data_IF_446674695367
#
_entry.id   IF_446674695367
#
_cell.length_a   1.000
_cell.length_b   1.000
_cell.length_c   1.000
_cell.angle_alpha   90.00
_cell.angle_beta   90.00
_cell.angle_gamma   90.00
#
_symmetry.space_group_name_H-M   'P 1'
#
loop_
_entity.id
_entity.type
_entity.pdbx_description
1 polymer ?
#
# COMPACT_ATOMS: atom_id res chain seq x y z
N UNK A 1 61.42 2.75 -12.57
CA UNK A 1 60.28 2.80 -11.70
C UNK A 1 58.89 3.19 -11.31
N UNK A 2 58.44 3.52 -12.86
CA UNK A 2 57.51 4.44 -12.80
C UNK A 2 56.05 3.97 -13.55
N UNK A 3 55.75 2.54 -13.63
CA UNK A 3 54.52 1.69 -14.01
C UNK A 3 53.53 1.82 -12.69
N UNK A 4 54.29 1.19 -11.46
CA UNK A 4 53.04 1.01 -10.46
C UNK A 4 52.13 1.93 -9.95
N UNK A 5 52.41 3.63 -9.93
CA UNK A 5 51.95 5.04 -10.06
C UNK A 5 50.77 4.68 -10.79
N UNK A 6 50.88 4.91 -11.83
CA UNK A 6 49.71 5.25 -13.00
C UNK A 6 48.32 3.88 -12.74
N UNK A 7 48.66 2.91 -12.39
CA UNK A 7 47.73 1.82 -12.37
C UNK A 7 47.06 2.35 -11.16
N UNK A 8 47.92 2.39 -10.18
CA UNK A 8 46.83 2.95 -8.84
C UNK A 8 46.15 4.03 -8.71
N UNK A 9 46.68 5.41 -9.33
CA UNK A 9 45.62 6.52 -9.68
C UNK A 9 44.59 5.86 -10.79
N UNK A 10 44.55 4.97 -11.71
CA UNK A 10 43.56 4.71 -12.71
C UNK A 10 42.53 4.04 -11.77
N UNK A 11 43.12 2.91 -10.70
CA UNK A 11 42.06 2.26 -9.96
C UNK A 11 41.21 3.27 -8.93
N UNK A 12 42.00 4.33 -8.23
CA UNK A 12 41.27 5.12 -7.39
C UNK A 12 40.40 6.25 -8.21
N UNK A 13 40.80 6.70 -9.22
CA UNK A 13 39.75 7.78 -10.12
C UNK A 13 38.33 6.61 -10.35
N UNK A 14 38.17 5.59 -11.26
CA UNK A 14 37.28 4.51 -11.16
C UNK A 14 36.40 4.56 -9.98
N UNK A 15 36.78 4.15 -8.69
CA UNK A 15 36.34 3.79 -7.73
C UNK A 15 35.50 4.60 -6.99
N UNK A 16 36.36 6.41 -7.43
CA UNK A 16 35.65 7.12 -6.75
C UNK A 16 34.74 7.72 -7.68
N UNK A 17 34.75 7.69 -9.18
CA UNK A 17 33.47 8.33 -10.15
C UNK A 17 32.15 7.25 -9.38
N UNK A 18 32.77 5.84 -9.48
CA UNK A 18 31.65 4.93 -9.13
C UNK A 18 30.75 4.49 -7.62
N UNK A 19 31.48 5.50 -6.96
CA UNK A 19 30.67 5.69 -5.37
C UNK A 19 30.13 7.07 -5.56
N UNK A 20 30.34 8.20 -6.40
CA UNK A 20 30.03 9.43 -6.89
C UNK A 20 28.77 9.75 -7.71
N UNK A 21 29.05 8.30 -8.79
CA UNK A 21 27.25 8.10 -9.48
C UNK A 21 26.77 6.77 -8.64
N UNK A 22 27.06 6.45 -7.68
CA UNK A 22 26.44 5.96 -6.69
C UNK A 22 25.82 6.73 -5.48
N UNK A 23 26.79 7.59 -5.09
CA UNK A 23 25.64 8.27 -4.03
C UNK A 23 24.44 9.16 -4.68
N UNK A 24 25.38 9.95 -5.71
CA UNK A 24 23.97 10.92 -6.70
C UNK A 24 22.85 10.03 -7.20
N UNK A 25 22.90 8.55 -7.58
CA UNK A 25 21.84 8.04 -7.68
C UNK A 25 21.32 7.60 -6.44
N UNK A 26 21.65 7.46 -5.57
CA UNK A 26 20.53 7.10 -4.32
C UNK A 26 20.26 8.10 -3.61
N UNK A 27 20.76 9.55 -3.86
CA UNK A 27 20.46 10.87 -3.28
C UNK A 27 19.29 11.16 -4.53
N UNK A 28 19.14 11.01 -5.51
CA UNK A 28 18.22 10.79 -6.66
C UNK A 28 16.52 10.35 -6.64
N UNK A 29 17.57 8.98 -5.57
CA UNK A 29 16.05 8.15 -5.75
C UNK A 29 15.55 8.47 -4.49
N UNK A 30 16.05 8.29 -3.57
CA UNK A 30 15.43 8.77 -2.42
C UNK A 30 14.36 10.46 -1.95
N UNK A 31 15.44 11.50 -2.93
CA UNK A 31 14.74 12.78 -3.56
C UNK A 31 13.85 12.64 -3.90
N UNK A 32 13.18 11.57 -4.90
CA UNK A 32 11.70 11.04 -5.90
C UNK A 32 11.15 10.26 -4.63
N UNK A 33 11.50 9.30 -3.96
CA UNK A 33 10.96 8.55 -3.47
C UNK A 33 10.07 9.88 -1.96
N UNK A 34 10.56 10.47 -1.17
CA UNK A 34 10.72 11.29 -0.52
C UNK A 34 9.54 12.19 -1.11
N UNK A 35 9.78 12.61 -2.37
CA UNK A 35 8.82 14.13 -3.23
C UNK A 35 7.41 12.76 -3.72
N UNK A 36 7.76 11.95 -3.81
CA UNK A 36 6.34 11.05 -4.07
C UNK A 36 5.19 10.81 -2.82
N UNK A 37 6.02 10.49 -2.12
CA UNK A 37 5.15 10.78 -0.34
C UNK A 37 4.86 11.89 -0.45
N UNK A 38 5.81 13.02 -0.16
CA UNK A 38 5.03 14.50 0.02
C UNK A 38 4.12 14.79 -0.98
N UNK A 39 3.70 14.71 -2.33
CA UNK A 39 3.00 14.61 -3.07
C UNK A 39 1.57 13.81 -3.11
N UNK A 40 2.01 12.46 -2.31
CA UNK A 40 0.80 11.64 -2.11
C UNK A 40 -0.05 12.12 -0.88
N UNK A 41 0.51 12.96 -0.04
CA UNK A 41 0.32 13.03 1.49
C UNK A 41 -0.39 14.37 0.95
N UNK A 42 0.08 15.54 0.20
CA UNK A 42 -0.81 16.73 -0.19
C UNK A 42 -2.08 16.34 -0.93
N UNK A 43 -1.72 15.36 -2.09
CA UNK A 43 -3.64 14.93 -2.53
C UNK A 43 -4.43 14.70 -1.36
N UNK A 44 -3.96 14.25 -0.85
CA UNK A 44 -4.63 13.89 0.75
C UNK A 44 -5.49 14.78 1.40
N UNK A 45 -4.21 15.70 1.75
CA UNK A 45 -4.90 16.64 2.72
C UNK A 45 -5.39 17.46 1.97
N UNK A 46 -5.62 17.47 0.42
CA UNK A 46 -6.74 18.23 -0.44
C UNK A 46 -8.00 17.80 -0.44
N UNK A 47 -8.00 16.41 -1.16
CA UNK A 47 -8.78 15.67 -1.63
C UNK A 47 -9.57 15.43 -0.13
N UNK A 48 -9.20 15.18 1.02
CA UNK A 48 -10.25 15.14 2.10
C UNK A 48 -11.27 15.68 2.41
N UNK A 49 -10.78 17.26 3.12
CA UNK A 49 -12.34 18.01 2.73
C UNK A 49 -12.61 18.44 1.71
N UNK A 50 -11.80 18.17 0.91
CA UNK A 50 -13.10 18.45 -0.79
C UNK A 50 -13.95 17.59 -0.51
N UNK A 51 -13.70 16.21 -0.56
CA UNK A 51 -14.93 15.14 -0.79
C UNK A 51 -15.45 15.46 0.39
N UNK A 52 -15.28 15.83 1.13
CA UNK A 52 -16.43 15.83 2.98
C UNK A 52 -17.73 17.10 2.26
N UNK A 53 -16.80 18.31 1.80
CA UNK A 53 -17.58 19.40 1.43
C UNK A 53 -18.70 19.38 0.51
N UNK A 54 -18.10 18.63 -1.14
CA UNK A 54 -19.04 18.00 -1.97
C UNK A 54 -19.79 17.12 -1.92
N UNK A 55 -19.84 16.08 -0.92
CA UNK A 55 -20.98 14.82 -1.42
C UNK A 55 -21.71 15.28 -0.46
N UNK A 56 -21.18 15.91 0.82
CA UNK A 56 -21.92 15.82 2.09
C UNK A 56 -21.50 15.16 3.16
N UNK A 57 -22.12 15.25 4.58
CA UNK A 57 -21.55 14.48 5.59
C UNK A 57 -21.95 12.91 5.88
N UNK A 58 -23.08 12.68 5.63
CA UNK A 58 -23.68 10.84 4.83
C UNK A 58 -22.58 10.46 4.19
N UNK A 59 -22.48 10.94 3.09
CA UNK A 59 -21.98 9.90 2.17
C UNK A 59 -20.07 10.12 2.29
N UNK A 60 -20.06 11.41 2.79
CA UNK A 60 -18.26 10.41 3.47
C UNK A 60 -18.10 10.51 4.36
N UNK A 61 -19.15 10.10 5.90
CA UNK A 61 -18.97 9.25 6.46
C UNK A 61 -19.34 8.15 6.08
N UNK A 62 -19.92 7.62 5.10
CA UNK A 62 -19.94 5.91 4.46
C UNK A 62 -18.74 5.94 3.95
N UNK A 63 -18.52 6.82 3.12
CA UNK A 63 -16.62 6.47 2.17
C UNK A 63 -15.87 6.92 3.65
N UNK A 64 -15.89 7.15 4.43
CA UNK A 64 -14.34 7.32 5.68
C UNK A 64 -14.87 5.94 6.50
N UNK A 65 -15.97 5.10 6.49
CA UNK A 65 -15.79 3.86 7.51
C UNK A 65 -15.72 2.74 6.32
N UNK A 66 -16.02 3.10 4.85
CA UNK A 66 -15.41 1.73 3.77
C UNK A 66 -14.00 1.73 3.78
N UNK A 67 -13.67 2.89 4.14
CA UNK A 67 -11.98 3.24 3.75
C UNK A 67 -10.77 2.79 4.93
N UNK A 68 -11.63 2.66 6.36
CA UNK A 68 -11.39 2.11 7.59
C UNK A 68 -11.59 0.53 7.74
N UNK A 69 -12.82 -0.01 6.81
CA UNK A 69 -13.12 -1.42 6.78
C UNK A 69 -11.87 -2.20 5.72
N UNK A 70 -11.25 -1.72 4.48
CA UNK A 70 -10.46 -1.66 3.92
C UNK A 70 -9.30 -1.52 4.69
N UNK A 71 -8.95 -0.56 5.66
CA UNK A 71 -7.29 -0.71 6.14
C UNK A 71 -7.72 -1.94 7.27
N UNK A 72 -8.65 -2.38 8.05
CA UNK A 72 -8.63 -3.74 8.48
C UNK A 72 -8.49 -4.67 8.12
N UNK A 73 -8.78 -4.96 6.68
CA UNK A 73 -8.85 -6.25 5.36
C UNK A 73 -7.48 -6.06 5.87
N UNK A 74 -6.58 -4.88 5.13
CA UNK A 74 -5.21 -4.85 5.13
C UNK A 74 -4.50 -5.41 6.32
N UNK A 75 -4.84 -5.17 7.74
CA UNK A 75 -4.46 -5.59 8.55
C UNK A 75 -4.32 -7.13 8.68
N UNK A 76 -5.31 -8.01 8.11
CA UNK A 76 -5.33 -9.07 7.93
C UNK A 76 -4.86 -10.19 6.93
N UNK A 77 -3.78 -9.63 6.08
CA UNK A 77 -2.81 -10.53 4.92
C UNK A 77 -1.66 -11.51 5.55
N UNK A 78 -1.94 -11.68 7.49
CA UNK A 78 -1.29 -12.42 7.59
C UNK A 78 0.62 -12.11 7.63
N UNK A 79 0.90 -10.91 7.37
CA UNK A 79 2.00 -10.56 6.99
C UNK A 79 2.70 -11.11 5.83
N UNK A 80 1.76 -11.54 5.03
CA UNK A 80 1.92 -12.51 3.65
C UNK A 80 3.14 -11.27 2.56
N UNK A 81 2.82 -10.01 2.85
CA UNK A 81 3.06 -9.27 2.03
C UNK A 81 4.70 -8.79 2.10
N UNK A 82 4.85 -9.10 2.96
CA UNK A 82 6.62 -8.79 3.46
C UNK A 82 7.07 -10.14 3.29
N UNK A 83 6.79 -11.18 3.40
CA UNK A 83 7.41 -12.71 2.88
C UNK A 83 7.46 -12.20 1.26
N UNK A 84 7.08 -11.99 0.46
CA UNK A 84 7.22 -11.36 -1.04
C UNK A 84 8.35 -11.03 -0.83
N UNK A 85 8.77 -9.84 -0.80
CA UNK A 85 9.86 -9.01 -0.33
C UNK A 85 10.74 -9.77 -0.29
N UNK A 86 11.22 -10.01 0.81
CA UNK A 86 12.04 -11.58 1.26
C UNK A 86 12.33 -12.09 0.26
N UNK A 87 11.33 -13.04 0.11
CA UNK A 87 11.89 -14.47 -0.82
C UNK A 87 11.70 -14.03 -2.61
N UNK A 88 11.24 -12.69 -2.97
CA UNK A 88 11.03 -12.38 -4.39
C UNK A 88 13.16 -12.19 -4.40
N UNK A 89 13.15 -11.27 -3.82
CA UNK A 89 15.06 -10.72 -3.42
C UNK A 89 15.68 -11.48 -3.35
N UNK A 90 15.84 -12.88 -2.35
CA UNK A 90 16.41 -13.86 -2.37
C UNK A 90 16.57 -14.58 -3.61
N UNK A 91 15.52 -15.33 -3.94
CA UNK A 91 15.33 -16.01 -4.94
C UNK A 91 15.86 -15.28 -6.53
N UNK A 92 15.64 -14.24 -6.50
CA UNK A 92 16.07 -13.30 -8.11
C UNK A 92 17.97 -13.22 -7.63
N UNK A 93 18.27 -13.23 -6.33
CA UNK A 93 19.61 -12.79 -6.27
C UNK A 93 20.22 -14.11 -6.42
N UNK A 94 19.56 -15.16 -6.32
CA UNK A 94 20.29 -16.77 -6.58
C UNK A 94 20.13 -17.00 -7.88
N UNK A 95 19.49 -16.30 -8.57
CA UNK A 95 19.00 -16.42 -10.10
C UNK A 95 18.01 -18.17 -10.44
N UNK A 96 17.44 -18.06 -9.05
CA UNK A 96 16.50 -19.41 -9.10
C UNK A 96 15.05 -18.85 -9.61
N UNK A 97 14.65 -18.54 -10.47
CA UNK A 97 13.34 -18.59 -11.41
C UNK A 97 12.82 -19.33 -11.54
N UNK A 98 12.51 -20.38 -11.23
CA UNK A 98 11.46 -21.45 -11.10
C UNK A 98 10.98 -21.19 -9.78
N UNK A 99 11.46 -21.07 -8.46
CA UNK A 99 11.53 -20.67 -6.96
C UNK A 99 10.86 -19.87 -6.71
N UNK A 100 11.09 -18.35 -7.96
CA UNK A 100 10.49 -16.82 -8.10
C UNK A 100 9.44 -17.52 -8.49
N UNK A 101 8.92 -17.89 -9.88
CA UNK A 101 7.99 -17.79 -10.23
C UNK A 101 6.63 -18.96 -9.45
N UNK A 102 7.47 -19.52 -8.66
CA UNK A 102 6.29 -20.40 -7.57
C UNK A 102 6.21 -19.49 -6.53
N UNK A 103 6.76 -18.51 -6.32
CA UNK A 103 6.36 -17.67 -4.87
C UNK A 103 5.77 -16.25 -5.79
N UNK A 104 5.46 -15.94 -6.55
CA UNK A 104 4.56 -15.06 -7.70
C UNK A 104 3.06 -16.12 -7.50
N UNK A 105 3.14 -17.06 -7.46
CA UNK A 105 1.82 -17.88 -8.48
C UNK A 105 1.34 -18.12 -6.76
N UNK A 106 2.52 -18.21 -5.89
CA UNK A 106 1.46 -18.61 -4.41
C UNK A 106 0.79 -17.43 -4.05
N UNK A 107 1.80 -16.17 -4.30
CA UNK A 107 1.08 -14.75 -3.81
C UNK A 107 -0.35 -14.42 -4.86
N UNK A 108 0.02 -14.85 -5.96
CA UNK A 108 -1.08 -14.76 -6.90
C UNK A 108 -2.68 -15.27 -6.21
N UNK A 109 -2.58 -16.39 -6.20
CA UNK A 109 -3.44 -17.00 -5.47
C UNK A 109 -3.80 -17.03 -3.97
N UNK A 110 -3.47 -16.93 -3.24
CA UNK A 110 -3.50 -16.74 -1.69
C UNK A 110 -4.26 -15.58 -1.74
N UNK A 111 -3.70 -13.98 -2.48
CA UNK A 111 -4.60 -13.39 -2.77
C UNK A 111 -5.84 -13.10 -3.41
N UNK A 112 -6.17 -13.76 -4.12
CA UNK A 112 -7.05 -13.83 -5.14
C UNK A 112 -8.02 -15.00 -4.36
N UNK A 113 -8.17 -15.87 -3.44
CA UNK A 113 -8.38 -16.72 -2.27
C UNK A 113 -8.87 -15.68 -1.25
N UNK A 114 -8.10 -14.83 -0.71
CA UNK A 114 -7.89 -14.06 0.65
C UNK A 114 -9.45 -12.76 -0.05
N UNK A 115 -9.46 -12.21 -1.39
CA UNK A 115 -9.97 -11.38 -1.51
C UNK A 115 -11.55 -12.17 -2.11
N UNK A 116 -11.75 -13.30 -2.73
CA UNK A 116 -12.92 -13.89 -2.43
C UNK A 116 -13.49 -14.62 -1.29
N UNK A 117 -12.76 -14.96 -0.55
CA UNK A 117 -13.15 -14.31 1.47
C UNK A 117 -13.88 -13.57 1.80
N UNK A 118 -13.38 -12.34 1.38
CA UNK A 118 -13.29 -11.09 1.86
C UNK A 118 -14.44 -10.32 1.28
N UNK A 119 -14.86 -10.89 0.13
CA UNK A 119 -16.37 -10.28 -0.70
C UNK A 119 -17.62 -11.17 -0.12
N UNK A 120 -17.02 -12.56 0.10
CA UNK A 120 -17.84 -13.58 0.74
C UNK A 120 -18.54 -12.89 2.07
N UNK A 121 -17.43 -12.98 2.57
CA UNK A 121 -17.90 -12.04 4.60
C UNK A 121 -19.23 -10.71 4.31
N UNK A 122 -18.51 -10.07 2.90
CA UNK A 122 -18.97 -8.78 2.97
C UNK A 122 -20.83 -9.15 2.60
N UNK A 123 -20.22 -9.88 1.65
CA UNK A 123 -21.73 -9.99 0.84
C UNK A 123 -23.04 -10.87 1.70
N UNK A 124 -22.41 -12.10 2.90
CA UNK A 124 -22.90 -12.94 3.65
C UNK A 124 -23.73 -11.52 5.10
N UNK A 125 -22.88 -10.86 5.42
CA UNK A 125 -22.90 -10.05 6.62
C UNK A 125 -23.24 -8.46 6.34
N UNK A 126 -23.32 -8.48 4.66
CA UNK A 126 -24.13 -6.73 4.67
C UNK A 126 -24.73 -6.00 5.51
N UNK A 127 -26.41 -7.11 5.67
CA UNK A 127 -27.27 -6.54 6.58
C UNK A 127 -26.69 -6.21 7.84
N UNK A 128 -26.00 -7.17 8.81
CA UNK A 128 -25.89 -6.84 9.83
C UNK A 128 -25.06 -5.61 10.16
N UNK A 129 -23.81 -5.32 9.12
CA UNK A 129 -23.10 -4.27 8.94
C UNK A 129 -23.62 -2.86 9.23
N UNK A 130 -24.97 -2.64 8.25
CA UNK A 130 -25.68 -1.91 7.71
C UNK A 130 -26.49 -1.64 9.44
N UNK A 131 -26.32 -2.33 9.98
CA UNK A 131 -27.70 -2.52 11.27
C UNK A 131 -26.55 -2.13 12.29
N UNK A 132 -25.36 -2.59 12.67
CA UNK A 132 -24.12 -2.02 13.29
C UNK A 132 -23.79 -0.70 13.41
N UNK A 133 -24.03 -0.30 12.07
CA UNK A 133 -24.16 0.78 11.94
C UNK A 133 -24.66 2.08 12.25
N UNK A 134 -26.20 1.83 12.49
CA UNK A 134 -27.50 2.45 12.44
C UNK A 134 -27.71 2.82 10.94
N UNK A 135 -26.91 2.00 10.28
CA UNK A 135 -27.60 3.11 8.30
C UNK A 135 -28.95 2.34 8.00
N UNK A 136 -29.96 2.74 9.03
CA UNK A 136 -31.06 2.13 8.26
C UNK A 136 -32.08 3.98 7.76
N UNK A 137 -33.03 2.77 7.06
CA UNK A 137 -34.41 3.55 6.36
C UNK A 137 -34.98 5.45 7.27
N UNK A 138 -34.75 5.02 8.72
CA UNK A 138 -35.35 6.17 9.36
C UNK A 138 -34.37 7.05 9.57
N UNK A 139 -32.71 7.07 9.25
CA UNK A 139 -31.84 7.78 9.59
C UNK A 139 -31.43 8.07 8.05
N UNK A 140 -31.47 7.56 6.93
CA UNK A 140 -30.78 7.62 5.60
C UNK A 140 -31.90 7.93 4.50
N UNK A 141 -31.76 8.85 3.45
CA UNK A 141 -32.39 8.49 2.74
C UNK A 141 -32.50 7.23 1.64
N UNK A 142 -33.61 6.56 0.80
CA UNK A 142 -33.57 5.54 0.13
C UNK A 142 -32.40 5.28 -0.51
N UNK A 143 -31.86 6.73 -1.48
CA UNK A 143 -31.09 6.99 -2.39
C UNK A 143 -29.57 6.54 -1.70
N UNK A 144 -29.19 7.64 -0.68
CA UNK A 144 -28.33 7.19 0.10
C UNK A 144 -28.01 5.91 0.76
N UNK A 145 -28.96 5.23 1.19
CA UNK A 145 -29.03 3.61 1.58
C UNK A 145 -28.37 2.30 0.10
N UNK A 146 -29.05 2.88 -0.80
CA UNK A 146 -28.33 2.37 -2.15
C UNK A 146 -27.05 2.25 -2.87
N UNK A 147 -26.78 3.63 -2.11
CA UNK A 147 -25.40 4.00 -2.59
C UNK A 147 -24.62 3.60 -1.39
N UNK A 148 -24.98 3.19 -0.26
CA UNK A 148 -23.78 2.65 0.85
C UNK A 148 -23.90 1.26 0.87
N UNK A 149 -25.23 0.04 0.23
CA UNK A 149 -24.84 -0.91 -0.37
C UNK A 149 -23.46 -1.02 -1.47
N UNK A 150 -24.00 0.17 -2.36
CA UNK A 150 -23.12 0.01 -4.03
C UNK A 150 -21.73 0.26 -3.22
N UNK A 151 -21.39 1.25 -2.37
CA UNK A 151 -20.24 1.26 -1.95
C UNK A 151 -19.50 0.61 -1.21
N UNK A 152 -20.17 0.03 -0.52
CA UNK A 152 -19.63 -0.97 0.31
C UNK A 152 -19.12 -2.47 -0.71
N UNK A 153 -19.86 -2.37 -0.80
CA UNK A 153 -19.51 -3.89 -1.53
C UNK A 153 -18.38 -3.88 -2.99
N UNK A 154 -18.70 -2.50 -3.51
CA UNK A 154 -17.52 -2.21 -4.65
C UNK A 154 -16.33 -2.32 -3.84
N UNK A 155 -16.15 -1.16 -3.10
CA UNK A 155 -15.01 -1.10 -2.42
C UNK A 155 -14.20 -2.06 -2.23
N UNK A 156 -14.86 -2.93 -1.38
CA UNK A 156 -14.32 -4.78 -1.05
C UNK A 156 -13.91 -5.08 -2.31
N UNK A 157 -14.56 -5.62 -3.35
CA UNK A 157 -14.01 -5.97 -4.79
C UNK A 157 -12.92 -5.55 -5.22
N UNK A 158 -12.78 -3.74 -5.02
CA UNK A 158 -11.84 -3.06 -5.73
C UNK A 158 -10.45 -3.11 -5.01
N UNK A 159 -10.83 -3.55 -3.78
CA UNK A 159 -9.51 -3.57 -2.51
C UNK A 159 -8.90 -4.90 -2.62
N UNK A 160 -9.98 -6.23 -2.67
CA UNK A 160 -9.84 -7.16 -2.72
C UNK A 160 -8.80 -7.45 -4.70
N UNK A 161 -8.94 -6.69 -5.54
CA UNK A 161 -8.65 -6.50 -6.65
C UNK A 161 -7.29 -5.72 -6.81
N UNK A 162 -6.88 -4.50 -5.65
CA UNK A 162 -6.05 -4.10 -5.57
C UNK A 162 -4.78 -4.87 -5.00
N UNK A 163 -5.61 -6.08 -3.69
CA UNK A 163 -4.51 -6.63 -3.25
C UNK A 163 -3.88 -8.04 -3.73
N UNK A 164 -4.92 -8.46 -4.91
CA UNK A 164 -4.33 -9.62 -6.14
C UNK A 164 -3.17 -8.74 -6.99
N UNK A 165 -3.98 -7.54 -7.40
CA UNK A 165 -2.56 -6.95 -8.77
C UNK A 165 -1.45 -6.72 -7.90
N UNK A 166 -1.37 -6.06 -6.41
CA UNK A 166 -0.21 -5.84 -5.90
C UNK A 166 1.05 -7.17 -5.84
N UNK A 167 0.65 -7.93 -6.38
CA UNK A 167 2.00 -9.38 -6.29
C UNK A 167 2.75 -8.72 -7.12
N UNK A 168 1.93 -8.10 -8.76
CA UNK A 168 2.83 -7.72 -9.88
C UNK A 168 3.83 -6.41 -9.09
N UNK A 169 3.06 -5.21 -8.32
CA UNK A 169 4.21 -4.56 -7.47
C UNK A 169 5.65 -5.72 -6.64
N UNK A 170 4.93 -6.57 -6.20
CA UNK A 170 5.69 -7.11 -5.22
C UNK A 170 7.15 -7.90 -6.21
N UNK A 171 6.46 -8.47 -7.26
CA UNK A 171 7.90 -8.54 -8.42
C UNK A 171 8.93 -7.35 -8.84
N UNK A 172 8.31 -6.16 -9.10
CA UNK A 172 9.39 -4.96 -9.06
C UNK A 172 10.03 -4.95 -7.84
N UNK A 173 9.21 -5.29 -6.21
CA UNK A 173 9.93 -4.82 -5.65
C UNK A 173 10.90 -5.78 -5.06
N UNK A 174 11.15 -6.97 -5.63
CA UNK A 174 11.92 -7.89 -5.44
C UNK A 174 12.99 -8.01 -6.16
N UNK A 175 12.76 -7.64 -7.24
CA UNK A 175 13.72 -6.77 -8.50
C UNK A 175 14.36 -5.58 -7.89
N UNK A 176 14.67 -4.89 -6.93
CA UNK A 176 14.78 -3.75 -6.39
C UNK A 176 14.11 -2.39 -7.30
N UNK A 177 13.12 -2.68 -7.84
CA UNK A 177 13.10 -1.47 -9.10
C UNK A 177 12.17 -0.69 -8.46
N UNK A 178 11.42 -0.27 -7.20
CA UNK A 178 11.35 0.70 -6.16
C UNK A 178 10.91 1.67 -7.49
N UNK A 179 12.12 2.67 -8.18
CA UNK A 179 11.88 3.51 -8.88
C UNK A 179 10.45 3.30 -9.62
N UNK A 180 9.59 2.20 -10.39
CA UNK A 180 9.00 2.29 -11.21
C UNK A 180 8.05 2.62 -10.57
N UNK A 181 8.14 1.65 -9.35
CA UNK A 181 6.69 1.23 -8.31
C UNK A 181 6.35 2.86 -7.99
N UNK A 182 6.66 3.64 -7.95
CA UNK A 182 7.03 4.90 -7.14
C UNK A 182 6.52 5.94 -8.40
N UNK A 183 6.92 5.78 -9.49
CA UNK A 183 6.13 6.30 -10.92
C UNK A 183 4.95 6.30 -10.65
N UNK A 184 4.86 4.72 -11.31
CA UNK A 184 3.27 4.59 -11.57
C UNK A 184 2.48 4.89 -10.53
N UNK A 185 2.83 5.39 -9.05
CA UNK A 185 2.08 5.32 -8.14
C UNK A 185 1.95 7.02 -7.67
N UNK A 186 2.46 7.82 -8.35
CA UNK A 186 2.45 8.93 -8.33
C UNK A 186 1.66 9.42 -9.58
N UNK A 187 1.94 8.88 -11.20
CA UNK A 187 1.27 9.02 -12.14
C UNK A 187 -0.34 8.41 -11.46
N UNK A 188 -0.39 7.04 -11.20
CA UNK A 188 -1.87 6.76 -10.43
C UNK A 188 -2.50 8.01 -9.55
N UNK A 189 -1.67 8.52 -8.53
CA UNK A 189 -2.04 9.59 -7.92
C UNK A 189 -2.87 10.83 -8.20
N UNK A 190 -2.17 11.22 -9.40
CA UNK A 190 -2.50 12.52 -10.09
C UNK A 190 -4.25 11.89 -10.94
N UNK A 191 -4.09 11.10 -11.66
CA UNK A 191 -4.94 10.53 -12.28
C UNK A 191 -6.45 10.89 -11.30
N UNK A 192 -6.15 9.80 -9.83
CA UNK A 192 -7.03 10.06 -8.97
C UNK A 192 -7.43 11.32 -8.37
N UNK A 193 -6.97 12.10 -8.50
CA UNK A 193 -7.23 13.48 -8.17
C UNK A 193 -8.26 13.71 -8.84
N UNK A 194 -7.36 14.27 -10.22
CA UNK A 194 -8.61 14.41 -11.16
C UNK A 194 -9.64 13.92 -11.26
N UNK A 195 -9.70 12.86 -11.63
CA UNK A 195 -10.50 11.76 -11.75
C UNK A 195 -11.96 11.87 -10.59
N UNK A 196 -11.02 12.10 -9.48
CA UNK A 196 -12.52 12.31 -8.42
C UNK A 196 -12.65 13.81 -8.09
N UNK A 197 -12.08 15.23 -8.28
CA UNK A 197 -12.51 16.21 -8.82
C UNK A 197 -13.73 16.08 -9.99
N UNK A 198 -13.56 15.35 -11.22
CA UNK A 198 -14.39 15.54 -12.42
C UNK A 198 -15.62 14.49 -12.02
N UNK A 199 -15.61 14.06 -11.41
CA UNK A 199 -16.72 13.13 -10.85
C UNK A 199 -17.61 13.70 -10.16
N UNK A 200 -17.17 13.99 -8.81
CA UNK A 200 -17.69 14.97 -7.94
C UNK A 200 -18.23 16.46 -8.59
N UNK A 201 -17.81 16.79 -9.49
CA UNK A 201 -18.27 18.46 -10.40
C UNK A 201 -19.40 17.43 -11.24
N UNK A 202 -19.61 16.39 -11.83
CA UNK A 202 -20.40 16.10 -12.42
C UNK A 202 -21.78 15.49 -11.90
N UNK A 203 -21.77 15.59 -10.45
CA UNK A 203 -22.61 15.22 -9.49
C UNK A 203 -22.85 13.68 -9.49
N UNK A 204 -22.17 12.88 -9.90
CA UNK A 204 -21.74 11.66 -9.47
C UNK A 204 -21.74 11.01 -8.47
N UNK A 205 -21.51 11.88 -7.22
CA UNK A 205 -21.19 11.75 -5.53
C UNK A 205 -20.48 10.76 -4.90
N UNK A 206 -20.84 9.56 -4.27
CA UNK A 206 -20.37 8.74 -3.78
C UNK A 206 -19.98 7.18 -4.43
N UNK A 207 -20.87 7.60 -5.50
CA UNK A 207 -21.07 6.46 -6.01
C UNK A 207 -20.24 6.18 -7.65
N UNK A 208 -19.80 7.59 -7.88
CA UNK A 208 -19.00 8.10 -8.80
C UNK A 208 -17.28 7.74 -8.26
N UNK A 209 -17.03 8.13 -6.96
CA UNK A 209 -15.96 7.96 -6.47
C UNK A 209 -15.33 6.33 -6.48
N UNK A 210 -16.05 5.45 -6.13
CA UNK A 210 -16.10 3.94 -6.01
C UNK A 210 -15.72 3.85 -7.35
N UNK A 211 -16.28 4.12 -8.65
CA UNK A 211 -16.24 3.84 -9.73
C UNK A 211 -14.47 4.55 -10.63
N UNK A 212 -14.74 5.68 -10.14
CA UNK A 212 -13.41 6.36 -10.37
C UNK A 212 -12.08 5.40 -9.70
N UNK A 213 -12.32 5.42 -8.50
CA UNK A 213 -10.94 4.03 -7.92
C UNK A 213 -10.98 2.99 -8.49
N UNK A 214 -12.01 2.14 -8.53
CA UNK A 214 -11.91 1.00 -10.07
C UNK A 214 -11.36 0.72 -10.92
N UNK A 215 -11.55 2.00 -11.77
CA UNK A 215 -11.24 2.32 -13.25
C UNK A 215 -9.63 2.25 -12.93
N UNK A 216 -8.82 3.52 -11.74
CA UNK A 216 -7.77 3.34 -11.83
C UNK A 216 -6.95 2.30 -11.24
N UNK A 217 -7.89 1.57 -10.35
CA UNK A 217 -7.18 0.45 -10.34
C UNK A 217 -7.30 -0.86 -11.33
N UNK A 218 -7.40 -0.43 -12.02
CA UNK A 218 -7.33 -1.73 -13.23
C UNK A 218 -6.62 -1.14 -14.05
N UNK A 219 -6.99 0.09 -14.47
CA UNK A 219 -5.68 0.65 -15.56
C UNK A 219 -4.39 0.70 -14.70
N UNK A 220 -4.11 0.69 -13.58
CA UNK A 220 -3.04 0.58 -12.62
C UNK A 220 -2.33 -1.30 -12.74
N UNK A 221 -3.28 -1.77 -12.92
CA UNK A 221 -3.09 -2.98 -12.86
C UNK A 221 -2.49 -3.85 -13.82
N UNK A 222 -3.25 -2.93 -15.31
CA UNK A 222 -2.64 -3.21 -16.76
C UNK A 222 -1.03 -2.43 -16.77
N UNK A 223 -0.80 -1.28 -15.77
CA UNK A 223 0.56 -0.52 -16.26
C UNK A 223 1.77 -1.44 -15.40
N UNK A 224 1.14 -1.78 -14.06
CA UNK A 224 2.16 -2.67 -13.17
C UNK A 224 2.60 -4.63 -13.93
N UNK A 225 1.38 -5.03 -14.39
CA UNK A 225 1.70 -6.02 -15.30
C UNK A 225 2.30 -5.80 -16.18
N UNK A 226 1.79 -5.02 -16.77
CA UNK A 226 3.06 -5.11 -18.44
C UNK A 226 4.39 -4.37 -17.79
N UNK A 227 4.76 -3.89 -16.70
CA UNK A 227 6.34 -3.32 -16.11
C UNK A 227 6.84 -4.54 -15.54
N UNK A 228 5.81 -5.53 -15.01
CA UNK A 228 6.14 -6.57 -14.01
C UNK A 228 6.71 -7.43 -15.43
N UNK A 229 6.35 -8.05 -16.24
CA UNK A 229 6.80 -8.99 -17.33
C UNK A 229 7.99 -8.09 -18.50
N UNK A 230 7.92 -6.80 -18.32
CA UNK A 230 9.30 -6.37 -19.12
C UNK A 230 10.14 -6.07 -18.04
N UNK A 231 10.28 -6.20 -16.91
CA UNK A 231 11.45 -6.09 -16.24
C UNK A 231 11.79 -7.58 -15.89
N UNK A 232 10.85 -8.80 -15.59
CA UNK A 232 10.96 -9.96 -15.72
C UNK A 232 10.47 -10.69 -16.74
N UNK A 233 10.93 -11.25 -18.20
CA UNK A 233 10.91 -11.27 -19.04
C UNK A 233 10.22 -13.05 -18.41
N UNK A 234 11.19 -13.71 -17.79
CA UNK A 234 10.66 -15.25 -16.89
C UNK A 234 9.69 -14.72 -16.64
N UNK A 235 8.76 -14.18 -15.94
CA UNK A 235 7.36 -14.11 -15.32
C UNK A 235 6.59 -15.14 -15.58
N UNK A 236 6.33 -16.32 -14.66
CA UNK A 236 5.03 -16.98 -15.10
C UNK A 236 4.62 -17.30 -13.55
N UNK A 237 2.85 -16.76 -14.37
CA UNK A 237 2.23 -17.42 -13.30
C UNK A 237 1.44 -18.66 -13.49
N UNK A 238 1.86 -19.76 -12.56
CA UNK A 238 1.03 -21.13 -13.26
C UNK A 238 0.11 -21.33 -11.64
N UNK A 239 -1.29 -21.32 -11.84
CA UNK A 239 -1.66 -22.21 -10.38
C UNK A 239 -2.06 -23.29 -9.86
N UNK A 240 -1.14 -24.12 -10.81
CA UNK A 240 -0.76 -25.63 -10.66
C UNK A 240 0.54 -25.85 -10.26
N UNK A 241 1.63 -24.86 -10.26
CA UNK A 241 2.67 -24.85 -9.26
C UNK A 241 3.05 -24.64 -7.91
N UNK A 242 1.73 -24.86 -7.37
CA UNK A 242 1.72 -24.64 -6.16
C UNK A 242 2.59 -25.68 -5.31
N UNK A 243 3.86 -25.14 -4.35
CA UNK A 243 4.75 -25.58 -3.29
C UNK A 243 4.42 -25.38 -2.02
N UNK A 244 3.67 -26.27 -1.62
CA UNK A 244 2.99 -26.38 0.15
C UNK A 244 4.06 -25.71 0.76
N UNK A 245 4.94 -26.72 0.81
CA UNK A 245 6.25 -26.61 1.48
C UNK A 245 6.73 -24.97 1.40
N UNK A 246 6.88 -24.44 0.52
CA UNK A 246 7.20 -22.65 -0.18
C UNK A 246 5.87 -22.20 0.53
N UNK A 247 4.83 -22.47 0.12
CA UNK A 247 3.66 -21.66 0.86
C UNK A 247 4.06 -22.01 2.96
N UNK A 248 4.19 -22.30 3.38
CA UNK A 248 3.81 -22.92 5.02
C UNK A 248 5.30 -21.89 5.09
N UNK A 249 6.56 -22.13 4.69
CA UNK A 249 7.47 -21.23 4.75
C UNK A 249 7.64 -19.72 4.86
N UNK A 250 6.49 -19.55 3.41
CA UNK A 250 6.56 -17.75 3.75
C UNK A 250 5.70 -17.70 4.44
N UNK A 251 4.44 -18.52 4.74
CA UNK A 251 3.28 -18.04 5.82
C UNK A 251 4.08 -17.72 7.53
N UNK A 252 4.85 -19.09 7.38
CA UNK A 252 5.03 -19.15 9.23
C UNK A 252 6.64 -18.18 9.07
N UNK A 253 7.00 -17.16 8.34
CA UNK A 253 7.98 -15.96 8.23
C UNK A 253 6.64 -15.02 8.30
N UNK A 254 5.45 -14.72 7.45
CA UNK A 254 4.81 -13.76 7.61
C UNK A 254 4.15 -13.59 8.77
N UNK A 255 3.67 -14.71 9.70
CA UNK A 255 2.62 -15.04 11.04
C UNK A 255 3.61 -14.27 12.01
N UNK A 256 5.21 -14.30 12.09
CA UNK A 256 6.01 -13.76 12.79
C UNK A 256 6.12 -12.33 12.80
N UNK A 257 5.84 -12.10 11.28
CA UNK A 257 5.92 -10.25 11.30
C UNK A 257 4.71 -9.57 11.74
N UNK A 258 3.60 -10.22 11.35
CA UNK A 258 2.25 -9.64 11.74
C UNK A 258 2.14 -9.63 13.02
N UNK A 259 2.14 -10.68 13.91
CA UNK A 259 2.86 -10.93 15.20
C UNK A 259 3.67 -9.55 15.93
N UNK A 260 4.66 -9.00 15.37
CA UNK A 260 5.43 -7.73 15.18
C UNK A 260 5.10 -6.64 14.92
N UNK A 261 3.58 -6.77 13.70
CA UNK A 261 3.20 -5.42 13.65
C UNK A 261 1.61 -5.33 14.49
N UNK A 262 1.37 -6.20 14.71
CA UNK A 262 -0.30 -6.40 15.37
C UNK A 262 0.28 -5.66 16.98
N UNK A 263 1.37 -6.20 17.53
CA UNK A 263 2.54 -5.99 18.85
C UNK A 263 2.76 -4.19 19.18
N UNK A 264 3.19 -3.60 17.74
CA UNK A 264 3.17 -2.36 17.49
C UNK A 264 2.18 -1.21 17.21
N UNK A 265 1.00 -2.23 16.81
CA UNK A 265 -0.34 -1.07 16.77
C UNK A 265 -0.72 -1.09 18.23
N UNK A 266 -0.80 -2.50 18.72
CA UNK A 266 -1.11 -2.13 20.31
C UNK A 266 -0.58 -1.25 21.16
N UNK A 267 1.00 -1.19 21.58
CA UNK A 267 1.76 -1.14 21.83
C UNK A 267 1.43 0.80 21.74
N UNK A 268 1.21 1.44 20.51
CA UNK A 268 1.31 2.84 19.58
C UNK A 268 0.29 3.21 19.41
N UNK A 269 -1.23 2.79 20.05
CA UNK A 269 -2.45 2.86 19.79
C UNK A 269 -3.69 2.38 20.81
N UNK A 270 -2.87 2.23 21.67
CA UNK A 270 -3.91 1.45 23.13
C UNK A 270 -3.84 2.42 24.08
N UNK A 271 -3.07 3.49 23.69
CA UNK A 271 -2.79 4.84 25.13
C UNK A 271 -3.65 5.67 24.54
N UNK A 272 -4.44 5.64 23.10
CA UNK A 272 -5.84 6.45 22.68
C UNK A 272 -6.93 6.27 23.85
N UNK A 273 -7.24 4.91 23.85
CA UNK A 273 -8.88 4.39 24.01
C UNK A 273 -8.58 4.30 25.84
N UNK A 274 -7.26 4.11 26.31
CA UNK A 274 -7.34 3.84 27.63
C UNK A 274 -6.93 5.39 27.76
N UNK A 275 -6.32 6.20 27.35
CA UNK A 275 -6.47 7.78 28.00
C UNK A 275 -7.83 8.33 28.31
N UNK A 276 -8.95 8.08 27.06
CA UNK A 276 -9.74 8.43 27.08
C UNK A 276 -11.09 7.95 27.90
N UNK A 277 -10.82 7.23 28.06
CA UNK A 277 -11.54 6.15 29.48
C UNK A 277 -11.17 6.03 30.96
N UNK A 278 -9.95 6.29 31.10
CA UNK A 278 -9.15 6.49 31.83
C UNK A 278 -9.34 7.59 33.15
N UNK A 279 -8.62 8.86 32.37
CA UNK A 279 -8.00 10.30 32.70
C UNK A 279 -8.72 10.98 32.41
N UNK A 280 -9.85 11.60 31.30
CA UNK A 280 -10.86 12.09 31.43
C UNK A 280 -11.07 12.35 29.83
N UNK A 281 -12.26 12.49 29.24
CA UNK A 281 -12.47 12.46 27.64
C UNK A 281 -11.98 13.77 27.17
N UNK A 282 -12.09 14.96 27.95
CA UNK A 282 -11.25 16.25 27.36
C UNK A 282 -9.42 16.78 27.37
N UNK A 283 -8.79 15.33 27.94
CA UNK A 283 -7.59 15.54 27.77
C UNK A 283 -7.07 14.61 26.43
N UNK A 284 -7.95 13.99 25.85
CA UNK A 284 -8.05 12.97 24.70
C UNK A 284 -7.67 14.02 23.58
N UNK A 285 -8.09 15.07 23.23
CA UNK A 285 -8.08 15.71 22.10
C UNK A 285 -6.63 16.07 22.20
N UNK A 286 -5.95 16.86 22.87
CA UNK A 286 -4.44 17.54 22.69
C UNK A 286 -3.50 16.60 22.78
N UNK A 287 -3.49 15.25 23.35
CA UNK A 287 -3.02 14.11 23.42
C UNK A 287 -2.69 13.48 21.76
N UNK A 288 -4.14 13.11 21.59
CA UNK A 288 -4.18 12.89 20.04
C UNK A 288 -3.15 14.20 19.04
N UNK A 289 -3.43 15.39 19.43
CA UNK A 289 -2.78 16.13 18.75
C UNK A 289 -1.27 15.70 18.35
N UNK A 290 -1.01 16.08 19.74
CA UNK A 290 0.46 15.47 20.14
C UNK A 290 1.25 14.52 19.60
N UNK A 291 0.72 13.20 20.28
CA UNK A 291 1.13 12.06 19.57
C UNK A 291 0.86 11.91 18.17
N UNK A 292 -0.11 12.34 17.32
CA UNK A 292 0.06 12.24 15.66
C UNK A 292 1.22 13.08 15.39
N UNK A 293 1.69 14.56 15.59
CA UNK A 293 2.57 14.96 15.34
C UNK A 293 4.21 14.64 15.65
N UNK A 294 3.91 13.73 16.65
CA UNK A 294 5.38 12.89 17.35
C UNK A 294 5.41 11.84 16.51
N UNK A 295 4.29 11.07 16.07
CA UNK A 295 4.27 10.16 15.42
C UNK A 295 4.51 10.55 13.78
N UNK A 296 4.17 11.78 12.83
CA UNK A 296 4.77 12.60 12.00
C UNK A 296 6.26 12.42 11.73
N UNK A 297 6.53 13.59 13.09
CA UNK A 297 8.16 13.92 13.04
C UNK A 297 9.01 12.67 12.86
N UNK A 298 8.40 11.74 14.11
CA UNK A 298 9.42 10.19 13.94
C UNK A 298 9.39 9.76 12.57
N UNK A 299 8.35 9.24 11.73
CA UNK A 299 7.95 8.89 10.27
C UNK A 299 9.00 9.72 9.28
N UNK A 300 9.41 11.09 9.61
CA UNK A 300 9.89 11.67 8.53
C UNK A 300 11.56 11.45 9.24
N UNK A 301 12.54 11.41 10.55
CA UNK A 301 13.20 11.00 10.63
C UNK A 301 13.93 9.78 10.26
N UNK A 302 12.82 8.37 10.57
CA UNK A 302 12.94 7.39 9.71
C UNK A 302 13.37 7.09 8.62
N UNK A 303 12.80 8.17 7.32
CA UNK A 303 13.29 8.32 6.23
C UNK A 303 14.66 8.83 5.95
N UNK A 304 15.64 9.38 7.32
CA UNK A 304 16.42 10.04 6.69
C UNK A 304 17.24 8.76 6.48
N UNK A 305 17.84 7.34 7.82
CA UNK A 305 18.57 6.65 7.55
C UNK A 305 18.57 5.96 6.63
N UNK A 306 17.48 5.53 5.76
CA UNK A 306 17.26 4.89 4.56
C UNK A 306 17.86 5.77 3.60
N UNK A 307 17.84 7.20 3.37
CA UNK A 307 18.53 7.62 2.38
C UNK A 307 20.19 7.76 2.51
N UNK A 308 20.38 7.35 3.92
CA UNK A 308 21.50 7.83 4.58
C UNK A 308 22.94 6.88 4.38
N UNK A 309 22.15 5.70 5.03
CA UNK A 309 22.70 3.95 5.25
C UNK A 309 23.33 4.00 3.66
N UNK A 310 22.95 4.10 2.93
CA UNK A 310 23.68 3.61 1.23
C UNK A 310 24.15 4.42 0.97
N UNK A 311 24.02 5.63 1.16
CA UNK A 311 25.51 6.51 0.68
C UNK A 311 26.82 6.70 1.78
N UNK A 312 26.87 6.10 2.60
CA UNK A 312 27.41 5.65 3.73
C UNK A 312 28.12 3.97 3.65
N UNK A 313 27.51 3.14 2.91
CA UNK A 313 28.22 2.13 2.94
C UNK A 313 28.91 1.74 1.44
#
# INVERSE_FOLDING_TARGET
>A
MGRGQTVSESLNTHDRQSKENFSGKVIRNTLFNTLGHVWSMGIRFYLTPYVALSIGNDRYGIWSIVGILSGYFSLLDLGLSRSFDKYLAEYYTKQDYQSFNKVVSIGFLYYVAFSMLMIGVVIIFHASIMDFLNWTLDRLDREVMEESKFAVIWSIVIFGWAMTSSVFGMVMTGLQRMDVINKIGMIASFFTLIGTIVVIEMGYGLRGLVINNGIIAVIGTVITLFAAYRLFPPLRINPFSIDWQMFRRMFTFGTKLQVAKLANLLTFQLDRPLISRYLHVGLAPPYHFSAGFIGSVRTILLMIPSAVIPATS
#
